data_IF_875202050227
#
_entry.id   IF_875202050227
#
_cell.length_a   1.000
_cell.length_b   1.000
_cell.length_c   1.000
_cell.angle_alpha   90.00
_cell.angle_beta   90.00
_cell.angle_gamma   90.00
#
_symmetry.space_group_name_H-M   'P 1'
#
loop_
_entity.id
_entity.type
_entity.pdbx_description
1 polymer ?
#
# COMPACT_ATOMS: atom_id res chain seq x y z
N UNK A 1 -22.24 19.27 5.71
CA UNK A 1 -21.33 18.42 5.52
C UNK A 1 -20.47 17.57 6.89
N UNK A 2 -21.19 16.26 6.79
CA UNK A 2 -20.42 15.69 8.29
C UNK A 2 -19.43 14.68 7.31
N UNK A 3 -18.12 15.09 7.26
CA UNK A 3 -17.23 14.57 6.40
C UNK A 3 -16.46 13.47 7.62
N UNK A 4 -17.61 12.54 8.60
CA UNK A 4 -17.13 11.97 9.96
C UNK A 4 -16.26 10.77 7.69
N UNK A 5 -15.20 10.92 7.96
CA UNK A 5 -14.35 9.71 7.32
C UNK A 5 -14.58 8.14 8.54
N UNK A 6 -15.35 8.04 7.65
CA UNK A 6 -15.65 6.33 8.09
C UNK A 6 -14.58 5.61 7.57
N UNK A 7 -13.68 5.72 8.06
CA UNK A 7 -12.56 4.49 7.51
C UNK A 7 -13.02 3.43 7.74
N UNK A 8 -13.07 2.52 6.48
CA UNK A 8 -13.54 0.99 6.49
C UNK A 8 -12.42 0.06 6.01
N UNK A 9 -11.65 -0.32 7.45
CA UNK A 9 -10.44 -0.84 7.49
C UNK A 9 -10.79 -2.37 6.22
N UNK A 10 -12.07 -2.91 6.84
CA UNK A 10 -12.22 -4.12 5.67
C UNK A 10 -11.88 -3.44 4.08
N UNK A 11 -12.55 -2.37 3.22
CA UNK A 11 -12.68 -2.08 1.99
C UNK A 11 -10.86 -1.53 2.05
N UNK A 12 -9.76 -1.13 3.05
CA UNK A 12 -8.34 -0.69 2.91
C UNK A 12 -7.75 -2.08 2.68
N UNK A 13 -7.82 -3.51 3.54
CA UNK A 13 -7.42 -4.47 3.44
C UNK A 13 -7.84 -5.07 2.04
N UNK A 14 -8.64 -5.20 1.27
CA UNK A 14 -9.11 -5.58 0.48
C UNK A 14 -8.50 -5.27 -0.51
N UNK A 15 -8.08 -3.61 -0.55
CA UNK A 15 -7.61 -2.91 -1.41
C UNK A 15 -5.98 -3.10 -1.46
N UNK A 16 -5.19 -3.24 -0.50
CA UNK A 16 -4.21 -4.01 -0.29
C UNK A 16 -3.73 -5.08 -0.81
N UNK A 17 -4.93 -6.21 -0.57
CA UNK A 17 -4.49 -7.76 -0.96
C UNK A 17 -4.45 -7.45 -2.65
N UNK A 18 -5.80 -6.60 -3.24
CA UNK A 18 -5.35 -6.18 -4.97
C UNK A 18 -4.19 -5.36 -5.05
N UNK A 19 -3.29 -4.83 -4.12
CA UNK A 19 -2.23 -3.78 -4.73
C UNK A 19 -0.88 -4.86 -4.38
N UNK A 20 -0.87 -6.02 -3.51
CA UNK A 20 -0.29 -6.94 -3.39
C UNK A 20 0.68 -7.65 -4.53
N UNK A 21 -0.11 -7.67 -5.31
CA UNK A 21 0.61 -8.35 -7.22
C UNK A 21 0.87 -7.62 -7.62
N UNK A 22 0.68 -6.24 -7.36
CA UNK A 22 1.23 -4.94 -8.63
C UNK A 22 2.99 -5.18 -8.71
N UNK A 23 3.66 -5.35 -7.33
CA UNK A 23 5.32 -5.08 -7.09
C UNK A 23 5.64 -6.41 -7.50
N UNK A 24 5.34 -7.46 -7.55
CA UNK A 24 5.41 -8.62 -8.30
C UNK A 24 5.60 -8.84 -9.69
N UNK A 25 4.12 -8.22 -10.48
CA UNK A 25 4.25 -8.10 -12.03
C UNK A 25 5.12 -7.11 -12.21
N UNK A 26 5.59 -5.94 -11.20
CA UNK A 26 6.76 -4.75 -12.32
C UNK A 26 8.13 -5.81 -11.91
N UNK A 27 8.13 -6.62 -11.42
CA UNK A 27 9.46 -7.15 -10.82
C UNK A 27 9.14 -8.50 -12.18
N UNK A 28 8.33 -8.83 -12.09
CA UNK A 28 8.26 -9.89 -13.32
C UNK A 28 8.93 -9.08 -14.68
N UNK A 29 8.35 -7.98 -15.05
CA UNK A 29 9.11 -7.48 -16.21
C UNK A 29 10.28 -7.12 -16.53
N UNK A 30 11.14 -6.33 -15.48
CA UNK A 30 12.58 -6.91 -15.74
C UNK A 30 13.19 -7.90 -15.57
N UNK A 31 12.86 -9.06 -14.94
CA UNK A 31 12.81 -10.79 -15.47
C UNK A 31 12.84 -10.86 -16.67
N UNK A 32 11.50 -10.66 -17.24
CA UNK A 32 11.09 -11.00 -18.52
C UNK A 32 11.88 -9.82 -19.65
N UNK A 33 12.66 -9.06 -19.40
CA UNK A 33 13.27 -8.24 -20.24
C UNK A 33 14.53 -8.99 -20.62
N UNK A 34 15.42 -9.02 -19.18
CA UNK A 34 16.66 -9.40 -19.27
C UNK A 34 16.43 -11.28 -19.98
N UNK A 35 15.28 -11.67 -19.53
CA UNK A 35 15.14 -12.76 -20.47
C UNK A 35 15.45 -13.05 -22.20
N UNK A 36 14.30 -12.21 -22.60
CA UNK A 36 14.09 -11.74 -23.53
C UNK A 36 15.38 -11.34 -24.80
N UNK A 37 16.12 -10.01 -24.03
CA UNK A 37 17.37 -9.74 -24.52
C UNK A 37 18.59 -10.51 -24.69
N UNK A 38 18.49 -11.72 -23.67
CA UNK A 38 19.32 -13.01 -24.10
C UNK A 38 19.18 -13.87 -25.38
N UNK A 39 17.89 -13.95 -26.14
CA UNK A 39 17.60 -14.50 -26.62
C UNK A 39 18.29 -13.49 -28.15
N UNK A 40 18.06 -12.30 -27.93
CA UNK A 40 18.85 -11.54 -29.63
C UNK A 40 20.62 -11.88 -29.03
N UNK A 41 21.32 -11.67 -27.97
CA UNK A 41 22.59 -11.96 -28.14
C UNK A 41 22.99 -13.02 -28.20
N UNK A 42 23.47 -13.57 -29.85
CA UNK A 42 24.38 -13.15 -30.78
C UNK A 42 23.76 -13.25 -32.28
N UNK A 43 23.62 -12.21 -32.16
CA UNK A 43 22.68 -12.17 -33.72
C UNK A 43 24.32 -11.89 -34.85
N UNK A 44 24.13 -12.39 -36.29
CA UNK A 44 25.17 -12.17 -37.13
C UNK A 44 25.44 -10.41 -37.31
N UNK A 45 26.92 -10.24 -36.79
CA UNK A 45 26.86 -8.66 -36.66
C UNK A 45 27.27 -7.90 -35.03
N UNK A 46 27.08 -8.66 -34.18
CA UNK A 46 27.16 -7.86 -32.72
C UNK A 46 28.55 -7.59 -32.34
N UNK A 47 29.76 -7.91 -33.44
CA UNK A 47 31.08 -7.25 -33.12
C UNK A 47 31.39 -6.40 -34.44
N UNK A 48 30.32 -6.33 -35.26
CA UNK A 48 31.05 -5.17 -36.29
C UNK A 48 31.15 -3.65 -36.10
N UNK A 49 31.46 -3.44 -36.82
CA UNK A 49 31.82 -1.76 -37.10
C UNK A 49 30.93 -0.74 -36.66
N UNK A 50 29.41 -0.99 -37.30
CA UNK A 50 28.23 -0.81 -37.39
C UNK A 50 27.48 -1.53 -35.96
N UNK A 51 27.75 -2.58 -35.51
CA UNK A 51 27.46 -2.93 -33.82
C UNK A 51 28.18 -2.18 -32.57
N UNK A 52 29.37 -1.84 -32.90
CA UNK A 52 30.31 -0.72 -32.30
C UNK A 52 29.86 0.18 -32.16
N UNK A 53 28.69 0.86 -32.83
CA UNK A 53 28.42 2.47 -32.84
C UNK A 53 27.44 2.18 -32.48
N UNK A 54 26.24 1.08 -32.31
CA UNK A 54 24.94 1.26 -32.40
C UNK A 54 24.54 0.76 -30.67
N UNK A 55 25.65 -0.52 -30.08
CA UNK A 55 25.80 -1.23 -29.04
C UNK A 55 25.70 -0.06 -27.92
N UNK A 56 26.52 0.51 -27.63
CA UNK A 56 26.36 1.35 -26.62
C UNK A 56 25.07 2.29 -26.12
N UNK A 57 24.18 2.85 -27.22
CA UNK A 57 22.99 3.47 -27.45
C UNK A 57 21.83 2.42 -26.84
N UNK A 58 21.78 1.22 -27.37
CA UNK A 58 21.34 -0.21 -27.01
C UNK A 58 21.53 -0.44 -25.78
N UNK A 59 22.39 -0.42 -25.51
CA UNK A 59 22.46 -1.03 -23.92
C UNK A 59 22.01 -0.21 -22.79
N UNK A 60 22.45 1.23 -23.29
CA UNK A 60 21.80 2.65 -22.16
C UNK A 60 20.24 2.48 -22.27
N UNK A 61 19.67 2.03 -23.21
CA UNK A 61 18.37 2.05 -23.40
C UNK A 61 17.92 0.57 -22.66
N UNK A 62 18.52 -0.11 -22.59
CA UNK A 62 18.09 -1.63 -21.88
C UNK A 62 18.41 -1.15 -20.18
N UNK A 63 19.26 -0.77 -20.44
CA UNK A 63 19.56 0.23 -18.43
C UNK A 63 18.46 0.98 -18.33
N UNK A 64 17.36 2.15 -18.87
CA UNK A 64 16.74 2.60 -18.83
C UNK A 64 15.31 2.02 -18.55
N UNK A 65 15.02 1.34 -19.28
CA UNK A 65 13.68 0.18 -19.44
C UNK A 65 13.88 -0.76 -17.72
N UNK A 66 15.33 -0.91 -17.40
CA UNK A 66 15.79 -1.78 -16.51
C UNK A 66 15.10 -1.15 -14.78
N UNK A 67 15.61 0.56 -14.87
CA UNK A 67 15.44 1.06 -14.54
C UNK A 67 14.02 1.46 -14.10
N UNK A 68 13.68 2.04 -14.97
CA UNK A 68 12.19 2.27 -15.22
C UNK A 68 11.39 1.03 -14.28
N UNK A 69 11.36 -0.30 -14.88
CA UNK A 69 10.96 -1.41 -14.05
C UNK A 69 11.30 -1.31 -12.07
N UNK A 70 12.43 -1.08 -12.00
CA UNK A 70 12.54 -0.67 -10.29
C UNK A 70 12.08 0.13 -9.81
N UNK A 71 11.93 1.51 -10.29
CA UNK A 71 11.46 2.81 -9.65
C UNK A 71 9.43 2.45 -9.89
N UNK A 72 9.25 1.67 -10.46
CA UNK A 72 7.65 1.87 -10.66
C UNK A 72 7.51 -0.06 -9.33
N UNK A 73 8.41 -0.65 -9.62
CA UNK A 73 8.31 -1.85 -8.27
C UNK A 73 8.76 -1.29 -6.87
N UNK A 74 9.22 0.16 -6.72
CA UNK A 74 9.40 0.82 -5.14
C UNK A 74 8.45 1.46 -4.96
N UNK A 75 7.98 2.52 -6.29
CA UNK A 75 6.62 3.09 -5.79
C UNK A 75 5.11 2.36 -5.44
N UNK A 76 4.89 1.38 -6.28
CA UNK A 76 4.13 0.14 -6.08
C UNK A 76 4.66 -0.46 -4.36
N UNK A 77 5.40 -0.97 -4.45
CA UNK A 77 5.88 -1.45 -2.78
C UNK A 77 5.49 -0.09 -1.89
N UNK A 78 5.94 0.71 -2.16
CA UNK A 78 6.10 2.42 -1.08
C UNK A 78 4.51 2.58 -0.51
N UNK A 79 3.25 2.31 -1.65
CA UNK A 79 2.30 2.63 -2.10
C UNK A 79 1.62 1.42 -0.84
N UNK A 80 1.93 0.07 -0.86
CA UNK A 80 1.20 -1.20 -0.30
C UNK A 80 2.38 -0.76 1.17
N UNK A 81 3.03 -0.48 1.50
CA UNK A 81 3.40 -0.11 2.94
C UNK A 81 2.77 1.17 3.79
N UNK A 82 2.60 2.29 3.04
CA UNK A 82 2.03 3.51 3.27
C UNK A 82 0.35 2.93 3.83
N UNK A 83 -0.32 2.64 2.46
CA UNK A 83 -1.43 1.69 3.33
C UNK A 83 -1.72 0.75 4.09
N UNK A 84 -0.76 0.00 4.54
CA UNK A 84 -0.69 -1.06 5.50
C UNK A 84 -0.06 -0.37 6.85
N UNK A 85 0.53 0.70 6.80
CA UNK A 85 0.76 2.21 8.18
C UNK A 85 -0.86 2.33 8.19
N UNK A 86 -1.43 3.44 7.55
CA UNK A 86 -2.66 3.61 7.93
C UNK A 86 -3.70 2.65 8.46
N UNK A 87 -4.04 1.63 8.10
CA UNK A 87 -4.39 0.63 8.15
C UNK A 87 -4.28 0.35 9.89
N UNK A 88 -3.02 0.01 10.10
CA UNK A 88 -2.28 -0.26 11.51
C UNK A 88 -2.98 0.81 12.36
N UNK A 89 -3.15 1.82 12.07
CA UNK A 89 -2.78 3.37 12.40
C UNK A 89 -4.44 3.62 13.38
N UNK A 90 -5.21 3.20 11.73
CA UNK A 90 -7.05 3.12 12.28
C UNK A 90 -7.25 2.31 12.96
N UNK A 91 -6.46 0.52 13.07
CA UNK A 91 -7.49 -0.38 13.94
C UNK A 91 -6.54 -0.13 15.43
N UNK A 92 -5.33 0.33 15.45
CA UNK A 92 -4.64 1.20 16.91
C UNK A 92 -6.12 2.10 17.64
N UNK A 93 -6.22 3.69 16.73
CA UNK A 93 -6.59 4.40 17.07
C UNK A 93 -8.40 3.53 17.63
N UNK A 94 -9.10 2.95 16.62
CA UNK A 94 -10.55 1.94 17.06
C UNK A 94 -10.58 1.58 18.56
N UNK A 95 -9.17 0.50 18.36
CA UNK A 95 -8.90 0.07 20.15
C UNK A 95 -9.28 0.52 21.11
N UNK A 96 -8.28 1.55 20.67
CA UNK A 96 -8.15 2.48 22.26
C UNK A 96 -8.92 3.38 21.94
N UNK A 97 -10.06 3.51 21.82
CA UNK A 97 -11.37 4.67 21.48
C UNK A 97 -11.92 3.26 22.48
N UNK A 98 -12.61 2.29 21.85
CA UNK A 98 -13.58 1.19 22.19
C UNK A 98 -12.96 1.07 23.97
N UNK A 99 -11.62 0.89 23.96
CA UNK A 99 -11.40 0.31 25.35
C UNK A 99 -11.47 1.64 26.48
N UNK A 100 -11.44 3.20 26.24
CA UNK A 100 -11.84 4.35 26.30
C UNK A 100 -13.18 4.38 26.95
N UNK A 101 -13.72 3.80 25.81
CA UNK A 101 -15.42 3.11 26.02
C UNK A 101 -16.08 2.69 27.18
N UNK A 102 -15.59 1.94 27.18
CA UNK A 102 -15.66 0.38 28.01
C UNK A 102 -15.11 0.98 29.04
N UNK A 103 -13.70 1.55 29.67
CA UNK A 103 -13.46 1.86 31.14
C UNK A 103 -14.67 3.17 31.80
N UNK A 104 -14.94 3.89 30.59
CA UNK A 104 -15.53 5.11 31.18
C UNK A 104 -16.72 4.18 31.41
N UNK A 105 -17.32 3.06 30.63
CA UNK A 105 -18.67 2.27 30.83
C UNK A 105 -18.49 1.28 32.42
N UNK A 106 -17.41 1.04 32.66
CA UNK A 106 -17.47 0.34 33.94
C UNK A 106 -16.81 1.44 35.20
N UNK A 107 -16.13 2.86 34.56
CA UNK A 107 -16.22 3.60 35.44
C UNK A 107 -17.79 4.45 36.27
N UNK A 108 -18.58 4.38 35.06
CA UNK A 108 -20.22 4.75 35.24
C UNK A 108 -20.69 3.42 35.65
N UNK A 109 -20.90 2.83 36.96
CA UNK A 109 -22.18 2.22 37.01
C UNK A 109 -23.69 3.11 36.81
N UNK A 110 -24.17 2.25 35.81
CA UNK A 110 -25.52 2.46 35.86
C UNK A 110 -26.53 2.94 37.62
N UNK A 111 -26.18 4.07 37.69
CA UNK A 111 -26.85 4.10 39.11
C UNK A 111 -27.11 5.86 39.01
N UNK A 112 -27.29 6.11 38.35
CA UNK A 112 -27.94 7.72 38.22
C UNK A 112 -29.07 7.97 37.63
N UNK A 113 -30.24 7.01 37.71
CA UNK A 113 -31.71 6.98 37.17
C UNK A 113 -32.57 6.65 38.34
N UNK A 114 -31.73 6.53 39.78
CA UNK A 114 -32.49 6.75 40.45
C UNK A 114 -32.69 7.61 41.64
N UNK A 115 -33.74 8.49 42.14
CA UNK A 115 -33.86 9.42 42.89
C UNK A 115 -33.89 11.29 42.26
N UNK A 116 -34.62 11.82 41.82
CA UNK A 116 -35.68 12.71 42.76
C UNK A 116 -36.04 13.77 41.66
N UNK A 117 -37.84 12.85 42.14
CA UNK A 117 -39.02 13.39 41.74
C UNK A 117 -39.26 14.50 42.73
N UNK A 118 -39.01 15.86 42.57
CA UNK A 118 -39.53 16.90 43.85
C UNK A 118 -40.94 16.81 43.47
N UNK A 119 -41.45 17.28 44.36
CA UNK A 119 -42.55 18.47 44.58
C UNK A 119 -43.83 17.61 45.40
N UNK A 120 -43.34 18.37 46.91
CA UNK A 120 -45.01 17.97 47.57
C UNK A 120 -46.27 18.97 47.25
N UNK A 121 -47.22 18.33 47.63
CA UNK A 121 -48.52 19.19 48.13
C UNK A 121 -49.50 18.39 48.14
N UNK A 122 -49.44 18.09 49.61
CA UNK A 122 -50.98 18.39 50.71
C UNK A 122 -51.27 18.75 52.02
#
# INVERSE_FOLDING_TARGET
MSGVYEADPQALRRAVERMRRLPELAQGLGRSFISDERNYTPWPGWTDDFAGQVRPVYERNNEYCLNTGEVLYEALDGLVRATLANLSSIERTQSDSSERIADHRRRTPESVFDDQGTGGRH
#
